data_IF_449062406619
#
_entry.id   IF_449062406619
#
_cell.length_a   1.000
_cell.length_b   1.000
_cell.length_c   1.000
_cell.angle_alpha   90.00
_cell.angle_beta   90.00
_cell.angle_gamma   90.00
#
_symmetry.space_group_name_H-M   'P 1'
#
loop_
_entity.id
_entity.type
_entity.pdbx_description
1 polymer ?
#
# COMPACT_ATOMS: atom_id res chain seq x y z
N UNK A 1 24.97 -18.74 18.31
CA UNK A 1 23.41 -18.79 18.35
C UNK A 1 23.39 -19.02 16.38
N UNK A 2 22.17 -19.69 16.23
CA UNK A 2 21.62 -19.75 15.12
C UNK A 2 20.29 -19.44 15.05
N UNK A 3 20.42 -18.02 13.64
CA UNK A 3 19.38 -17.54 13.67
C UNK A 3 17.94 -18.63 13.17
N UNK A 4 17.00 -18.31 13.18
CA UNK A 4 15.86 -19.31 12.16
C UNK A 4 15.93 -19.14 10.74
N UNK A 5 15.68 -20.03 10.13
CA UNK A 5 15.79 -20.04 8.62
C UNK A 5 15.09 -18.91 7.95
N UNK A 6 13.54 -19.01 8.47
CA UNK A 6 12.66 -17.70 8.28
C UNK A 6 13.47 -16.22 8.15
N UNK A 7 13.55 -16.11 9.34
CA UNK A 7 14.61 -14.31 9.50
C UNK A 7 15.53 -14.17 8.51
N UNK A 8 16.55 -15.24 8.14
CA UNK A 8 17.39 -15.36 7.53
C UNK A 8 17.19 -15.08 5.77
N UNK A 9 16.23 -15.15 5.11
CA UNK A 9 15.69 -14.87 4.09
C UNK A 9 15.02 -13.42 3.54
N UNK A 10 14.77 -12.96 5.00
CA UNK A 10 14.06 -11.49 5.21
C UNK A 10 15.13 -10.64 4.43
N UNK A 11 14.71 -9.90 3.15
CA UNK A 11 15.45 -8.62 2.95
C UNK A 11 14.45 -7.05 3.72
N UNK A 12 15.74 -6.48 4.18
CA UNK A 12 15.29 -5.27 4.95
C UNK A 12 14.38 -4.37 3.86
N UNK A 13 13.50 -3.36 4.29
CA UNK A 13 12.92 -2.69 3.68
C UNK A 13 13.32 -1.52 2.85
N UNK A 14 13.81 -1.27 1.50
CA UNK A 14 14.35 -0.39 0.46
C UNK A 14 13.29 1.01 0.91
N UNK A 15 12.35 1.17 1.07
CA UNK A 15 11.70 2.33 1.66
C UNK A 15 11.70 2.92 3.27
N UNK A 16 12.01 2.14 3.41
CA UNK A 16 12.18 2.64 5.24
C UNK A 16 13.64 3.14 5.46
N UNK A 17 14.44 2.10 4.33
CA UNK A 17 15.96 2.42 4.25
C UNK A 17 16.53 3.87 3.58
N UNK A 18 15.48 3.55 2.57
CA UNK A 18 15.39 5.23 1.91
C UNK A 18 15.03 6.88 2.59
N UNK A 19 13.89 6.71 3.35
CA UNK A 19 13.27 7.75 4.30
C UNK A 19 14.33 7.46 5.70
N UNK A 20 14.74 6.47 6.21
CA UNK A 20 15.84 7.17 7.05
C UNK A 20 17.37 7.26 7.09
N UNK A 21 17.70 7.02 5.76
CA UNK A 21 18.82 7.96 4.82
C UNK A 21 18.54 9.32 4.74
N UNK A 22 17.10 9.57 4.02
CA UNK A 22 17.25 11.11 4.04
C UNK A 22 16.66 11.51 5.71
N UNK A 23 16.05 11.23 6.02
CA UNK A 23 16.20 11.99 8.00
C UNK A 23 17.65 12.01 8.36
N UNK A 24 18.47 10.87 8.17
CA UNK A 24 19.70 11.02 8.71
C UNK A 24 20.53 12.10 8.16
N UNK A 25 20.64 12.27 6.88
CA UNK A 25 21.18 13.24 6.12
C UNK A 25 20.72 15.00 6.32
N UNK A 26 18.84 14.81 6.43
CA UNK A 26 18.87 16.08 7.01
C UNK A 26 18.87 16.75 8.65
N UNK A 27 19.03 15.44 9.10
CA UNK A 27 19.55 16.17 10.53
C UNK A 27 20.69 16.54 10.99
N UNK A 28 21.84 15.86 9.51
CA UNK A 28 22.65 16.45 9.62
C UNK A 28 22.89 17.96 9.40
N UNK A 29 21.68 18.81 8.44
CA UNK A 29 22.08 20.13 8.73
C UNK A 29 22.02 19.85 7.09
N UNK A 30 21.59 18.86 6.02
CA UNK A 30 22.12 19.30 4.46
C UNK A 30 20.33 19.22 4.11
N UNK A 31 20.15 20.07 3.19
CA UNK A 31 19.29 20.31 2.34
C UNK A 31 18.68 18.95 1.50
N UNK A 32 18.09 18.76 2.18
CA UNK A 32 16.95 17.35 1.54
C UNK A 32 15.80 17.23 1.19
N UNK A 33 15.32 17.25 0.01
CA UNK A 33 14.02 17.32 -0.28
C UNK A 33 13.31 15.51 -0.46
N UNK A 34 13.23 15.12 0.68
CA UNK A 34 12.29 13.91 0.58
C UNK A 34 10.90 13.31 -0.42
N UNK A 35 11.10 12.74 -1.21
CA UNK A 35 9.88 12.00 -1.74
C UNK A 35 10.26 10.26 -1.99
N UNK A 36 10.39 10.22 -0.73
CA UNK A 36 10.57 9.05 -0.04
C UNK A 36 9.23 8.36 0.67
N UNK A 37 8.35 8.85 1.28
CA UNK A 37 7.74 8.68 2.57
C UNK A 37 6.45 8.15 1.48
N UNK A 38 5.88 7.17 2.38
CA UNK A 38 4.46 6.37 1.93
C UNK A 38 3.16 6.73 2.89
N UNK A 39 3.22 8.21 3.49
CA UNK A 39 2.37 8.51 4.16
C UNK A 39 1.74 9.73 3.60
N UNK A 40 0.48 10.14 3.84
CA UNK A 40 -0.03 11.67 3.76
C UNK A 40 0.65 12.85 4.90
N UNK A 41 0.71 14.06 3.86
CA UNK A 41 1.37 15.14 5.07
C UNK A 41 0.82 15.80 5.67
N UNK A 42 -0.42 15.39 5.94
CA UNK A 42 -1.70 16.22 6.69
C UNK A 42 -1.80 15.40 7.73
N UNK A 43 -1.96 15.96 9.32
CA UNK A 43 -2.45 15.93 10.01
C UNK A 43 -3.90 15.34 10.51
N UNK A 44 -3.98 14.13 11.85
CA UNK A 44 -5.31 13.62 11.58
C UNK A 44 -6.31 14.61 11.79
N UNK A 45 -7.14 14.46 11.07
CA UNK A 45 -8.36 15.23 11.26
C UNK A 45 -9.07 15.34 12.98
N UNK A 46 -9.41 16.24 13.07
CA UNK A 46 -9.15 17.09 14.73
C UNK A 46 -9.92 16.38 15.28
N UNK A 47 -11.88 15.91 15.25
CA UNK A 47 -12.50 15.37 15.41
C UNK A 47 -12.57 13.98 15.89
N UNK A 48 -10.91 13.53 15.49
CA UNK A 48 -10.55 12.00 15.27
C UNK A 48 -9.83 12.20 16.47
N UNK A 49 -8.75 13.67 16.44
CA UNK A 49 -7.83 13.52 17.63
C UNK A 49 -9.06 13.70 18.74
N UNK A 50 -9.77 14.34 18.93
CA UNK A 50 -10.60 15.14 20.16
C UNK A 50 -11.07 13.65 20.69
N UNK A 51 -11.86 12.83 19.68
CA UNK A 51 -12.74 11.50 20.07
C UNK A 51 -11.22 10.95 21.16
N UNK A 52 -10.36 11.01 20.39
CA UNK A 52 -8.87 9.78 21.51
C UNK A 52 -8.44 10.54 22.65
N UNK A 53 -8.73 12.04 22.42
CA UNK A 53 -8.44 12.78 23.53
C UNK A 53 -9.16 12.31 25.30
N UNK A 54 -10.56 12.36 24.48
CA UNK A 54 -11.68 11.97 25.38
C UNK A 54 -11.70 10.17 26.18
N UNK A 55 -11.22 9.44 25.19
CA UNK A 55 -11.00 8.33 25.74
C UNK A 55 -10.04 7.92 26.20
N UNK A 56 -9.16 8.48 26.15
CA UNK A 56 -7.91 9.02 27.36
C UNK A 56 -8.39 9.30 28.65
N UNK A 57 -9.17 10.95 29.08
CA UNK A 57 -9.40 11.27 29.92
C UNK A 57 -10.92 10.21 30.68
N UNK A 58 -11.82 9.55 30.08
CA UNK A 58 -12.47 8.96 30.46
C UNK A 58 -12.25 7.61 30.61
N UNK A 59 -10.90 7.10 30.83
CA UNK A 59 -10.11 5.59 30.94
C UNK A 59 -10.22 4.72 29.95
N UNK A 60 -11.20 4.82 29.04
CA UNK A 60 -11.23 3.84 28.20
C UNK A 60 -9.72 3.57 27.31
N UNK A 61 -9.12 4.25 27.48
CA UNK A 61 -7.77 3.66 26.58
C UNK A 61 -6.59 2.68 27.58
N UNK A 62 -7.21 2.23 29.22
CA UNK A 62 -6.39 1.89 30.04
C UNK A 62 -6.44 0.39 30.11
N UNK A 63 -7.23 0.04 29.55
CA UNK A 63 -7.44 -1.59 29.40
C UNK A 63 -7.06 -2.02 28.33
N UNK A 64 -7.10 -3.56 28.24
CA UNK A 64 -7.11 -4.45 27.02
C UNK A 64 -8.67 -4.65 26.47
N UNK A 65 -8.70 -4.88 25.21
CA UNK A 65 -9.32 -4.69 24.38
C UNK A 65 -9.92 -6.61 23.91
N UNK A 66 -10.80 -6.80 23.50
CA UNK A 66 -10.73 -8.09 22.82
C UNK A 66 -10.06 -7.98 21.65
N UNK A 67 -9.38 -9.10 21.06
CA UNK A 67 -8.10 -9.27 20.02
C UNK A 67 -8.76 -8.99 18.77
N UNK A 68 -10.12 -9.42 18.85
CA UNK A 68 -11.11 -9.09 17.44
C UNK A 68 -11.14 -7.50 17.29
N UNK A 69 -10.78 -6.63 18.39
CA UNK A 69 -11.07 -5.32 18.29
C UNK A 69 -12.63 -5.52 19.14
N UNK A 70 -12.97 -4.08 19.18
CA UNK A 70 -14.10 -3.74 19.91
C UNK A 70 -15.09 -3.55 19.48
N UNK A 71 -16.67 -4.39 19.56
CA UNK A 71 -17.23 -4.27 18.91
C UNK A 71 -18.21 -3.32 18.11
N UNK A 72 -18.10 -1.94 18.75
CA UNK A 72 -18.53 -0.59 18.15
C UNK A 72 -17.27 -0.05 16.49
N UNK A 73 -16.25 -0.61 16.81
CA UNK A 73 -15.35 -0.78 16.02
C UNK A 73 -15.73 -1.56 14.63
N UNK A 74 -15.70 -2.54 15.24
CA UNK A 74 -16.63 -3.96 14.62
C UNK A 74 -17.89 -3.80 13.56
N UNK A 75 -18.73 -3.38 14.16
CA UNK A 75 -19.62 -2.65 13.41
C UNK A 75 -19.37 -0.68 12.38
N UNK A 76 -18.97 -0.24 13.26
CA UNK A 76 -18.55 0.77 12.17
C UNK A 76 -17.35 0.26 11.13
N UNK A 77 -17.26 -0.76 11.19
CA UNK A 77 -16.43 -1.29 10.07
C UNK A 77 -17.03 -2.04 9.00
N UNK A 78 -18.02 -2.78 9.11
CA UNK A 78 -19.43 -3.05 8.39
C UNK A 78 -19.91 -2.22 7.88
N UNK A 79 -20.18 -1.04 8.99
CA UNK A 79 -21.09 -0.61 8.40
C UNK A 79 -20.51 0.63 7.09
N UNK A 80 -19.25 1.11 6.93
CA UNK A 80 -18.83 1.77 6.21
C UNK A 80 -18.62 0.96 5.16
N UNK A 81 -18.39 -0.46 5.25
CA UNK A 81 -18.01 -0.71 4.23
C UNK A 81 -19.47 -1.28 3.30
N UNK A 82 -20.56 -1.37 4.15
CA UNK A 82 -21.99 -1.46 3.12
C UNK A 82 -22.11 -0.10 3.04
N UNK A 83 -21.48 1.21 3.28
CA UNK A 83 -21.86 2.16 2.60
C UNK A 83 -21.29 2.70 1.14
N UNK A 84 -19.71 2.04 1.63
CA UNK A 84 -18.93 2.43 0.33
C UNK A 84 -18.64 1.57 -0.88
N UNK A 85 -19.06 0.43 -0.26
CA UNK A 85 -18.74 -0.88 -0.98
C UNK A 85 -20.33 -1.76 -1.52
N UNK A 86 -21.44 -1.36 -0.78
CA UNK A 86 -22.94 -1.68 -0.66
C UNK A 86 -22.83 -3.31 -0.79
N UNK A 87 -22.13 -3.78 -0.37
CA UNK A 87 -21.96 -5.23 0.46
C UNK A 87 -21.68 -5.04 1.68
N UNK A 88 -22.91 -6.48 2.22
CA UNK A 88 -22.88 -6.56 3.55
C UNK A 88 -22.00 -7.65 4.41
N UNK A 89 -21.12 -7.42 5.61
CA UNK A 89 -21.27 -8.42 6.51
C UNK A 89 -21.34 -8.34 7.97
N UNK A 90 -21.13 -9.73 8.56
CA UNK A 90 -21.46 -9.34 9.67
C UNK A 90 -20.16 -9.22 10.70
N UNK A 91 -20.13 -7.92 12.04
CA UNK A 91 -19.11 -7.97 12.80
C UNK A 91 -18.42 -9.08 13.00
N UNK A 92 -19.24 -10.55 13.15
CA UNK A 92 -18.14 -11.81 13.56
C UNK A 92 -17.25 -11.79 12.35
N UNK A 93 -17.27 -11.69 10.83
CA UNK A 93 -16.85 -11.49 9.72
C UNK A 93 -15.40 -10.39 9.58
N UNK A 94 -14.81 -9.96 10.59
CA UNK A 94 -14.02 -8.84 10.71
C UNK A 94 -13.00 -8.87 11.91
N UNK A 95 -12.21 -8.43 11.58
CA UNK A 95 -10.90 -8.37 12.52
C UNK A 95 -10.33 -6.77 12.45
N UNK A 96 -9.78 -6.50 13.93
CA UNK A 96 -9.14 -4.68 13.92
C UNK A 96 -7.57 -5.37 14.35
N UNK A 97 -6.87 -4.81 13.54
CA UNK A 97 -5.30 -4.87 13.65
C UNK A 97 -4.41 -3.93 13.59
N UNK A 98 -3.08 -3.94 13.96
CA UNK A 98 -2.28 -3.07 14.21
C UNK A 98 -1.54 -2.61 13.04
N UNK A 99 -2.56 -2.02 12.02
CA UNK A 99 -2.54 -1.64 10.87
C UNK A 99 -2.53 -2.88 9.52
N UNK A 100 -3.33 -2.52 8.65
CA UNK A 100 -2.87 -3.53 7.36
C UNK A 100 -2.24 -4.46 7.64
N UNK A 101 -0.71 -3.57 7.53
CA UNK A 101 0.42 -4.53 7.66
C UNK A 101 0.33 -6.15 8.36
N UNK A 102 -0.43 -5.96 9.61
CA UNK A 102 -0.38 -7.07 10.62
C UNK A 102 -1.30 -7.99 9.84
N UNK A 103 -3.05 -7.40 9.73
CA UNK A 103 -3.68 -7.90 9.06
C UNK A 103 -3.14 -8.52 7.71
N UNK A 104 -2.75 -8.38 7.03
CA UNK A 104 -1.62 -9.25 5.81
C UNK A 104 -0.71 -10.46 6.84
N UNK A 105 0.23 -10.11 7.82
CA UNK A 105 0.78 -10.92 8.24
C UNK A 105 -0.28 -11.97 8.91
N UNK A 106 -1.01 -11.79 9.65
CA UNK A 106 -1.86 -12.78 10.55
C UNK A 106 -2.69 -13.49 9.45
N UNK A 107 -3.15 -12.85 8.35
CA UNK A 107 -3.54 -13.61 7.15
C UNK A 107 -3.10 -14.42 6.51
N UNK A 108 -1.68 -14.65 6.33
CA UNK A 108 -0.49 -15.64 5.35
C UNK A 108 -0.37 -16.44 6.39
N UNK A 109 -0.11 -15.56 7.79
CA UNK A 109 -0.08 -17.22 8.82
C UNK A 109 -1.08 -18.21 9.19
N UNK A 110 -1.91 -18.14 8.78
CA UNK A 110 -3.37 -18.31 8.28
C UNK A 110 -3.53 -19.42 7.26
N UNK A 111 -3.28 -18.70 6.39
CA UNK A 111 -3.62 -19.80 5.19
C UNK A 111 -2.41 -20.42 4.34
N UNK A 112 -1.17 -20.35 4.69
CA UNK A 112 -0.20 -20.51 4.07
C UNK A 112 0.69 -21.76 4.82
N UNK A 113 0.68 -23.47 4.41
CA UNK A 113 1.32 -24.04 4.70
C UNK A 113 2.96 -23.92 3.88
N UNK A 114 4.01 -24.54 4.35
CA UNK A 114 4.96 -24.26 3.90
C UNK A 114 4.93 -24.48 2.40
N UNK A 115 5.71 -24.45 1.23
CA UNK A 115 5.67 -24.14 -0.23
C UNK A 115 4.36 -23.95 -0.55
N UNK A 116 3.30 -23.68 -0.02
CA UNK A 116 2.26 -22.84 -0.71
C UNK A 116 2.79 -21.50 -1.26
N UNK A 117 2.18 -21.38 -2.63
CA UNK A 117 2.54 -19.98 -3.71
C UNK A 117 1.45 -19.03 -3.37
N UNK A 118 1.98 -17.61 -3.47
CA UNK A 118 1.20 -16.41 -3.58
C UNK A 118 1.95 -16.01 -4.84
N UNK A 119 0.36 -15.72 -5.74
CA UNK A 119 0.49 -15.10 -7.03
C UNK A 119 0.68 -13.20 -6.23
N UNK A 120 1.88 -12.44 -6.75
CA UNK A 120 2.25 -11.37 -6.48
C UNK A 120 1.96 -10.12 -7.66
N UNK A 121 1.38 -9.54 -8.47
CA UNK A 121 1.31 -8.70 -9.68
C UNK A 121 2.39 -7.75 -9.19
N UNK A 122 3.53 -7.92 -10.49
CA UNK A 122 5.07 -6.92 -10.12
C UNK A 122 4.44 -5.69 -11.05
N UNK A 123 4.80 -4.13 -10.86
CA UNK A 123 5.34 -4.36 -9.25
C UNK A 123 4.50 -4.11 -8.51
N UNK A 124 5.27 -4.30 -6.95
CA UNK A 124 4.30 -4.54 -5.57
C UNK A 124 4.76 -3.97 -4.67
N UNK A 125 4.19 -3.77 -3.91
CA UNK A 125 4.31 -3.38 -2.49
C UNK A 125 5.72 -4.07 -1.61
N UNK A 126 6.33 -3.47 -1.57
CA UNK A 126 7.72 -4.64 -0.94
C UNK A 126 7.79 -5.03 0.66
N UNK A 127 6.31 -5.53 1.15
CA UNK A 127 6.55 -6.29 2.40
C UNK A 127 5.56 -7.46 2.10
N UNK A 128 4.92 -7.71 0.73
CA UNK A 128 4.29 -8.89 0.63
C UNK A 128 4.73 -9.89 0.14
N UNK A 129 5.93 -9.92 -0.57
CA UNK A 129 6.68 -11.13 -0.62
C UNK A 129 7.69 -11.57 0.43
N UNK A 130 7.95 -10.77 1.64
CA UNK A 130 8.24 -11.06 2.86
C UNK A 130 7.83 -11.89 3.65
N UNK A 131 6.60 -11.00 4.04
CA UNK A 131 5.44 -11.28 4.86
C UNK A 131 5.03 -13.01 4.19
N UNK A 132 4.75 -13.57 2.81
CA UNK A 132 4.47 -14.90 2.97
C UNK A 132 5.58 -15.48 3.00
N UNK A 133 7.18 -15.36 2.60
CA UNK A 133 8.17 -16.06 3.22
C UNK A 133 7.89 -16.56 4.45
N UNK A 134 7.93 -14.96 5.48
CA UNK A 134 7.65 -15.46 6.85
C UNK A 134 6.99 -16.65 7.58
N UNK A 135 5.89 -16.49 6.28
CA UNK A 135 4.92 -17.92 6.67
C UNK A 135 5.05 -19.12 5.98
N UNK A 136 6.49 -19.12 5.61
CA UNK A 136 6.57 -20.55 4.82
C UNK A 136 6.35 -20.70 3.53
N UNK A 137 5.67 -19.34 3.16
CA UNK A 137 4.89 -19.54 1.40
C UNK A 137 5.89 -19.05 0.67
N UNK A 138 5.53 -19.26 -0.60
CA UNK A 138 6.45 -19.18 -1.79
C UNK A 138 6.16 -17.93 -2.86
N UNK A 139 6.39 -16.68 -2.41
CA UNK A 139 5.97 -15.66 -3.44
C UNK A 139 6.53 -15.85 -4.95
N UNK A 140 5.39 -15.97 -6.05
CA UNK A 140 4.99 -16.18 -7.13
C UNK A 140 4.84 -14.84 -7.84
N UNK A 141 6.41 -14.04 -8.30
CA UNK A 141 5.93 -12.87 -9.36
C UNK A 141 5.83 -12.70 -10.56
N UNK A 142 4.44 -12.24 -10.70
CA UNK A 142 4.28 -12.12 -12.05
C UNK A 142 4.39 -10.50 -12.74
N UNK A 143 5.23 -10.37 -13.63
CA UNK A 143 5.58 -8.63 -14.36
C UNK A 143 3.94 -8.42 -14.74
N UNK A 144 3.51 -7.20 -14.19
CA UNK A 144 2.26 -6.68 -15.55
C UNK A 144 3.54 -5.40 -16.11
N UNK A 145 2.81 -5.54 -17.50
CA UNK A 145 2.83 -5.11 -18.44
C UNK A 145 3.03 -3.37 -18.47
N UNK A 146 4.08 -2.61 -18.43
CA UNK A 146 4.34 -0.80 -18.33
C UNK A 146 2.71 -0.22 -19.28
N UNK A 147 2.67 -0.71 -20.73
CA UNK A 147 1.77 -0.51 -21.51
C UNK A 147 0.15 -0.86 -21.32
N UNK A 148 0.62 -1.37 -20.37
CA UNK A 148 -0.84 -2.58 -19.17
C UNK A 148 -1.33 -1.77 -18.00
N UNK A 149 -0.52 -0.23 -17.95
CA UNK A 149 -0.68 0.10 -16.37
C UNK A 149 0.01 -0.78 -15.73
N UNK A 150 0.75 -1.60 -15.74
CA UNK A 150 1.47 -2.44 -14.94
C UNK A 150 0.54 -3.35 -14.59
N UNK A 151 -0.36 -3.71 -15.02
CA UNK A 151 -1.64 -4.82 -14.40
C UNK A 151 -1.57 -5.81 -15.34
N UNK A 152 -1.44 -6.94 -14.64
CA UNK A 152 -1.84 -8.51 -14.83
C UNK A 152 -3.02 -9.21 -15.52
N UNK A 153 -2.61 -10.14 -16.50
CA UNK A 153 -4.25 -10.40 -17.01
C UNK A 153 -4.31 -12.07 -16.89
N UNK A 154 -5.80 -12.88 -16.92
CA UNK A 154 -6.26 -13.91 -16.87
C UNK A 154 -4.49 -15.05 -17.43
N UNK A 155 -4.36 -14.51 -18.54
CA UNK A 155 -3.52 -15.36 -19.33
C UNK A 155 -2.50 -16.06 -18.37
N UNK A 156 -1.83 -14.48 -17.70
CA UNK A 156 -0.11 -14.64 -16.95
C UNK A 156 -0.62 -15.38 -15.87
N UNK A 157 -1.77 -15.36 -15.46
CA UNK A 157 -2.37 -15.94 -14.13
C UNK A 157 -2.48 -17.40 -14.45
N UNK A 158 -3.06 -17.94 -15.44
CA UNK A 158 -2.70 -18.79 -15.87
C UNK A 158 -1.40 -19.20 -16.03
N UNK A 159 -0.53 -19.10 -16.75
CA UNK A 159 0.48 -18.95 -17.22
C UNK A 159 1.59 -20.02 -15.97
N UNK A 160 1.24 -18.57 -15.13
CA UNK A 160 2.15 -18.60 -13.32
C UNK A 160 1.13 -19.44 -12.27
N UNK A 161 0.34 -20.32 -12.35
CA UNK A 161 -0.78 -21.23 -11.58
C UNK A 161 0.12 -22.59 -11.51
N UNK A 162 0.08 -23.12 -9.92
CA UNK A 162 0.25 -24.99 -10.08
C UNK A 162 -0.97 -24.78 -9.19
N UNK A 163 -0.47 -26.32 -8.42
CA UNK A 163 -1.39 -27.07 -7.62
C UNK A 163 -1.27 -26.81 -6.52
N UNK A 164 -0.20 -25.91 -6.17
CA UNK A 164 0.29 -25.01 -4.98
C UNK A 164 -0.29 -23.76 -5.28
N UNK A 165 -0.48 -23.17 -5.74
CA UNK A 165 -1.38 -21.85 -5.77
C UNK A 165 -2.35 -21.76 -5.09
N UNK A 166 -2.36 -20.78 -3.40
CA UNK A 166 -3.35 -20.73 -2.53
C UNK A 166 -3.77 -18.92 -2.79
N UNK A 167 -3.41 -18.36 -2.49
CA UNK A 167 -3.63 -17.08 -3.05
C UNK A 167 -3.10 -16.25 -4.32
N UNK A 168 -3.48 -14.87 -4.00
CA UNK A 168 -3.59 -13.89 -5.26
C UNK A 168 -3.46 -12.81 -4.80
N UNK A 169 -2.49 -11.79 -4.49
CA UNK A 169 -2.98 -10.29 -4.21
C UNK A 169 -3.42 -9.40 -5.19
N UNK A 170 -4.40 -8.60 -5.16
CA UNK A 170 -4.69 -7.39 -5.75
C UNK A 170 -4.58 -5.87 -4.68
N UNK A 171 -3.50 -5.24 -5.74
CA UNK A 171 -3.88 -4.11 -4.81
C UNK A 171 -4.44 -3.11 -5.53
N UNK A 172 -5.54 -2.03 -5.40
CA UNK A 172 -6.02 -1.34 -6.58
C UNK A 172 -6.54 -0.14 -5.72
N UNK A 173 -6.42 0.83 -5.93
CA UNK A 173 -4.89 1.65 -5.80
C UNK A 173 -4.14 1.35 -6.10
N UNK A 174 -2.68 0.99 -6.96
CA UNK A 174 -1.67 0.38 -6.60
C UNK A 174 -0.46 1.19 -5.96
N UNK A 175 0.29 0.49 -4.61
CA UNK A 175 1.74 1.25 -4.54
C UNK A 175 2.46 0.12 -5.19
N UNK A 176 3.80 1.06 -6.06
CA UNK A 176 3.73 2.14 -6.12
C UNK A 176 3.18 3.20 -7.42
N UNK A 177 2.51 1.95 -8.49
CA UNK A 177 1.95 2.24 -9.59
C UNK A 177 0.51 3.74 -9.60
N UNK A 178 0.24 3.86 -8.98
CA UNK A 178 -1.12 4.19 -8.51
C UNK A 178 -2.12 3.93 -9.38
N UNK A 179 -2.08 2.64 -10.14
CA UNK A 179 -3.14 2.09 -11.37
C UNK A 179 -4.06 1.65 -10.69
N UNK A 180 -5.26 1.58 -11.05
CA UNK A 180 -6.78 1.07 -10.50
C UNK A 180 -6.89 -0.17 -11.48
N UNK A 181 -7.24 -1.02 -11.12
CA UNK A 181 -8.03 -2.41 -12.16
C UNK A 181 -9.58 -1.70 -12.63
N UNK A 182 -9.82 -1.68 -13.25
CA UNK A 182 -11.38 -1.77 -13.75
C UNK A 182 -11.94 -2.81 -13.65
N UNK A 183 -13.47 -2.59 -13.51
CA UNK A 183 -14.55 -3.96 -13.12
C UNK A 183 -14.71 -5.05 -14.16
N UNK A 184 -14.40 -5.04 -15.31
CA UNK A 184 -13.89 -5.95 -16.04
C UNK A 184 -12.97 -6.95 -16.02
N UNK A 185 -11.85 -6.42 -16.04
CA UNK A 185 -10.69 -6.49 -15.49
C UNK A 185 -10.09 -7.48 -13.96
N UNK A 186 -11.42 -6.81 -13.14
CA UNK A 186 -11.50 -7.69 -11.77
C UNK A 186 -12.22 -8.89 -12.04
N UNK A 187 -13.44 -8.76 -12.87
CA UNK A 187 -14.46 -10.08 -13.11
C UNK A 187 -13.80 -11.01 -13.59
N UNK A 188 -12.69 -10.69 -14.43
CA UNK A 188 -12.27 -11.82 -15.02
C UNK A 188 -11.02 -12.35 -14.21
N UNK A 189 -10.65 -11.53 -13.74
CA UNK A 189 -9.46 -12.24 -12.66
C UNK A 189 -10.42 -12.52 -11.32
N UNK A 190 -11.19 -12.55 -11.04
CA UNK A 190 -12.16 -13.32 -9.81
C UNK A 190 -13.26 -14.19 -10.25
N UNK A 191 -13.16 -14.44 -11.40
CA UNK A 191 -13.73 -15.63 -12.12
C UNK A 191 -13.09 -16.65 -12.37
N UNK A 192 -11.99 -16.33 -12.56
CA UNK A 192 -10.79 -17.35 -12.50
C UNK A 192 -10.24 -17.67 -11.16
N UNK A 193 -10.12 -16.83 -10.45
CA UNK A 193 -10.19 -17.40 -9.09
C UNK A 193 -11.08 -18.40 -8.20
N UNK A 194 -12.17 -18.26 -8.67
CA UNK A 194 -12.84 -18.61 -8.11
C UNK A 194 -13.39 -19.85 -8.57
N UNK A 195 -12.95 -20.32 -10.02
CA UNK A 195 -12.77 -21.69 -11.16
C UNK A 195 -11.66 -22.65 -10.25
N UNK A 196 -10.41 -21.81 -9.76
CA UNK A 196 -9.29 -22.83 -9.40
C UNK A 196 -9.17 -22.56 -7.93
N UNK A 197 -10.44 -22.06 -6.91
CA UNK A 197 -10.60 -21.86 -5.00
C UNK A 197 -9.37 -21.23 -5.35
N UNK A 198 -8.60 -20.27 -5.65
CA UNK A 198 -7.62 -19.64 -5.10
C UNK A 198 -8.23 -18.28 -4.23
N UNK A 199 -7.53 -17.90 -2.98
CA UNK A 199 -8.13 -16.65 -2.26
C UNK A 199 -7.42 -15.71 -2.88
N UNK A 200 -8.59 -14.73 -2.93
CA UNK A 200 -8.09 -13.01 -3.75
C UNK A 200 -7.90 -12.55 -1.99
N UNK A 201 -7.04 -11.67 -1.87
CA UNK A 201 -6.25 -10.81 -1.16
C UNK A 201 -6.49 -9.28 -1.51
N UNK A 202 -7.66 -8.74 -1.04
CA UNK A 202 -7.43 -7.26 -1.71
C UNK A 202 -7.15 -6.53 -0.71
N UNK A 203 -6.42 -5.83 -1.35
CA UNK A 203 -5.42 -4.70 -0.39
C UNK A 203 -6.18 -3.12 -0.85
N UNK A 204 -7.11 -3.01 -0.21
CA UNK A 204 -7.82 -1.70 -0.75
C UNK A 204 -7.50 -0.63 0.31
N UNK A 205 -6.38 -0.38 0.92
CA UNK A 205 -5.86 0.72 1.24
C UNK A 205 -6.09 2.34 0.88
N UNK A 206 -5.75 2.07 0.02
CA UNK A 206 -6.00 3.35 -1.28
C UNK A 206 -7.41 3.71 -1.85
N UNK A 207 -8.13 3.04 -1.77
CA UNK A 207 -9.93 2.89 -2.08
C UNK A 207 -10.27 4.13 -2.15
N UNK A 208 -9.63 5.32 -1.09
CA UNK A 208 -10.81 6.31 -1.16
C UNK A 208 -9.97 7.55 -1.44
N UNK A 209 -8.91 7.54 -2.56
CA UNK A 209 -7.66 8.34 -2.71
C UNK A 209 -7.44 7.80 -4.57
N UNK A 210 -8.63 8.69 -4.61
CA UNK A 210 -8.99 8.46 -6.28
C UNK A 210 -9.18 9.37 -7.32
N UNK A 211 -8.62 9.78 -8.35
CA UNK A 211 -8.33 11.39 -8.58
C UNK A 211 -9.04 10.89 -10.64
N UNK A 212 -9.63 12.38 -10.92
CA UNK A 212 -9.69 13.12 -12.42
C UNK A 212 -10.73 11.97 -12.81
N UNK A 213 -11.80 11.79 -12.17
CA UNK A 213 -13.04 10.61 -12.25
C UNK A 213 -12.92 9.48 -12.87
N UNK A 214 -11.71 9.38 -12.20
CA UNK A 214 -11.56 7.41 -11.96
C UNK A 214 -12.17 7.06 -11.04
N UNK A 215 -12.55 5.77 -11.77
CA UNK A 215 -13.85 4.97 -9.99
C UNK A 215 -12.76 3.79 -9.62
N UNK A 216 -12.66 3.74 -8.32
CA UNK A 216 -12.50 2.60 -7.24
C UNK A 216 -13.57 1.20 -7.12
N UNK A 217 -13.57 -0.14 -8.05
CA UNK A 217 -14.08 -1.10 -8.05
C UNK A 217 -13.68 -2.25 -6.71
N UNK A 218 -14.07 -2.46 -5.26
CA UNK A 218 -13.39 -3.43 -5.15
C UNK A 218 -13.77 -4.65 -5.52
N UNK A 219 -12.92 -5.59 -5.70
CA UNK A 219 -13.27 -7.11 -6.14
C UNK A 219 -14.58 -7.99 -5.35
N UNK A 220 -14.50 -7.79 -4.36
CA UNK A 220 -15.36 -8.36 -3.57
C UNK A 220 -17.03 -7.58 -4.12
N UNK A 221 -16.70 -6.67 -4.82
CA UNK A 221 -18.36 -5.81 -5.12
C UNK A 221 -18.74 -6.89 -6.57
N UNK A 222 -17.96 -7.64 -6.64
CA UNK A 222 -18.28 -7.95 -8.14
C UNK A 222 -19.42 -9.02 -8.70
N UNK A 223 -19.41 -10.10 -7.82
CA UNK A 223 -20.13 -11.30 -7.50
C UNK A 223 -20.19 -11.62 -6.18
N UNK A 224 -21.36 -12.41 -5.43
CA UNK A 224 -20.92 -13.31 -4.25
C UNK A 224 -20.16 -14.16 -4.08
N UNK A 225 -20.01 -14.71 -5.64
CA UNK A 225 -19.11 -15.98 -5.25
C UNK A 225 -17.91 -15.21 -5.27
N UNK A 226 -17.37 -14.48 -6.13
CA UNK A 226 -15.74 -13.54 -5.65
C UNK A 226 -15.49 -13.11 -4.47
N UNK A 227 -17.11 -12.62 -3.77
CA UNK A 227 -17.00 -12.28 -2.36
C UNK A 227 -16.59 -13.63 -1.38
N UNK A 228 -16.87 -14.41 -1.65
CA UNK A 228 -16.97 -15.72 -0.78
C UNK A 228 -15.26 -15.95 -0.77
N UNK A 229 -14.58 -15.60 -2.02
CA UNK A 229 -13.06 -15.98 -2.27
C UNK A 229 -12.65 -14.70 -1.78
N UNK A 230 -12.87 -13.79 -1.53
CA UNK A 230 -12.23 -12.39 -1.19
C UNK A 230 -12.02 -12.47 0.36
N UNK A 231 -10.60 -11.77 0.95
CA UNK A 231 -10.35 -11.50 2.17
C UNK A 231 -9.65 -9.73 1.67
N UNK A 232 -10.90 -8.76 2.36
CA UNK A 232 -10.43 -7.84 1.89
C UNK A 232 -9.63 -7.22 3.33
N UNK A 233 -8.51 -6.41 2.64
CA UNK A 233 -7.31 -5.68 4.17
C UNK A 233 -7.72 -4.32 3.74
N UNK A 234 -7.99 -3.67 4.82
CA UNK A 234 -7.97 -2.23 4.75
C UNK A 234 -7.32 -1.58 5.82
N UNK A 235 -7.54 -0.50 5.95
CA UNK A 235 -7.46 0.72 7.41
C UNK A 235 -7.50 1.73 7.36
N UNK A 236 -7.31 2.65 8.29
CA UNK A 236 -7.47 4.55 8.35
C UNK A 236 -6.28 4.96 7.80
N UNK A 237 -5.29 4.51 7.77
CA UNK A 237 -4.05 4.70 7.68
C UNK A 237 -3.95 6.17 6.74
N UNK A 238 -4.36 5.82 5.41
CA UNK A 238 -3.89 6.69 4.26
C UNK A 238 -5.08 7.59 4.15
N UNK A 239 -6.62 7.09 4.09
CA UNK A 239 -7.83 7.64 3.72
C UNK A 239 -7.77 8.77 5.18
N UNK A 240 -7.30 8.39 6.39
CA UNK A 240 -7.53 9.36 7.48
C UNK A 240 -6.40 10.51 8.08
N UNK A 241 -5.24 10.16 7.14
CA UNK A 241 -4.24 10.56 7.50
C UNK A 241 -3.50 9.93 8.74
N UNK A 242 -3.73 8.68 9.40
CA UNK A 242 -3.92 7.73 10.68
C UNK A 242 -2.22 6.89 11.01
N UNK A 243 -1.27 7.15 9.96
CA UNK A 243 -0.22 5.88 10.00
C UNK A 243 0.43 5.39 11.45
N UNK A 244 0.46 6.36 11.69
CA UNK A 244 0.94 6.66 13.37
C UNK A 244 0.15 5.63 14.82
N UNK A 245 -0.90 5.58 13.92
CA UNK A 245 -2.31 4.93 15.23
C UNK A 245 -2.04 3.75 15.05
N UNK A 246 -1.91 3.15 13.78
CA UNK A 246 -1.45 1.59 13.76
C UNK A 246 -3.01 0.92 13.63
N UNK A 247 -4.24 1.28 12.75
CA UNK A 247 -5.28 0.68 12.76
C UNK A 247 -5.39 0.31 11.52
N UNK A 248 -5.31 -1.01 11.25
CA UNK A 248 -6.17 -1.48 9.92
C UNK A 248 -6.95 -2.90 10.40
N UNK A 249 -7.77 -3.35 9.10
CA UNK A 249 -9.09 -4.63 9.45
C UNK A 249 -8.69 -5.56 8.49
N UNK A 250 -9.19 -6.88 8.30
CA UNK A 250 -9.79 -7.46 7.39
C UNK A 250 -11.27 -7.70 7.37
N UNK A 251 -12.05 -8.04 6.78
CA UNK A 251 -12.75 -9.09 6.40
C UNK A 251 -13.35 -10.33 4.89
N UNK A 252 -13.88 -10.97 5.89
CA UNK A 252 -14.25 -11.94 5.01
C UNK A 252 -14.91 -13.47 5.57
N UNK A 253 -14.26 -14.40 5.02
CA UNK A 253 -14.61 -15.83 5.17
C UNK A 253 -14.53 -16.02 7.08
N UNK A 254 -15.08 -16.27 7.62
CA UNK A 254 -15.07 -16.03 8.91
C UNK A 254 -14.69 -17.43 10.11
N UNK A 255 -14.20 -18.52 9.47
CA UNK A 255 -13.58 -19.19 9.83
C UNK A 255 -11.69 -18.71 9.47
N UNK A 256 -11.81 -18.25 8.57
CA UNK A 256 -10.60 -17.22 8.26
C UNK A 256 -9.87 -16.24 9.36
N UNK A 257 -11.15 -15.33 9.77
CA UNK A 257 -11.28 -14.39 10.44
C UNK A 257 -10.62 -14.94 11.71
N UNK A 258 -11.61 -15.53 12.29
CA UNK A 258 -11.65 -16.24 13.50
C UNK A 258 -9.98 -17.12 13.55
N UNK A 259 -8.93 -17.31 13.00
CA UNK A 259 -7.96 -17.92 13.17
C UNK A 259 -6.90 -16.93 12.83
N UNK A 260 -7.42 -15.77 12.26
CA UNK A 260 -6.43 -14.29 12.43
C UNK A 260 -6.85 -13.67 13.89
N UNK A 261 -7.61 -13.80 14.34
CA UNK A 261 -8.17 -13.33 15.52
C UNK A 261 -7.22 -14.36 16.58
N UNK A 262 -7.09 -15.68 16.31
CA UNK A 262 -6.39 -16.24 17.12
C UNK A 262 -4.87 -16.30 17.15
N UNK A 263 -4.04 -15.35 15.92
CA UNK A 263 -2.68 -15.40 15.86
C UNK A 263 -2.59 -14.05 16.98
N UNK A 264 -3.53 -12.85 16.69
CA UNK A 264 -4.10 -11.47 17.14
C UNK A 264 -3.54 -11.66 18.28
N UNK A 265 -4.16 -12.90 19.40
CA UNK A 265 -4.56 -13.25 20.56
C UNK A 265 -3.08 -13.67 21.66
N UNK A 266 -2.06 -14.48 20.51
CA UNK A 266 -1.03 -14.84 20.82
C UNK A 266 0.54 -13.95 20.28
N UNK A 267 -0.03 -13.22 19.63
CA UNK A 267 0.89 -12.00 19.53
C UNK A 267 1.07 -10.46 19.86
N UNK A 268 0.06 -9.98 19.40
CA UNK A 268 -0.08 -8.70 19.66
C UNK A 268 -0.88 -8.75 21.23
N UNK A 269 -2.24 -9.43 21.43
CA UNK A 269 -3.30 -9.35 22.64
C UNK A 269 -4.55 -8.78 21.31
N UNK A 270 -4.16 -7.50 21.48
CA UNK A 270 -5.42 -6.38 21.02
C UNK A 270 -4.86 -5.51 20.19
N UNK A 271 -5.28 -4.64 19.52
CA UNK A 271 -5.05 -3.18 18.61
C UNK A 271 -4.74 -2.16 20.02
N UNK A 272 -4.23 -1.42 19.92
CA UNK A 272 -4.36 0.00 21.06
C UNK A 272 -5.43 0.66 21.11
N UNK A 273 -6.04 0.84 22.19
CA UNK A 273 -7.57 0.89 22.85
C UNK A 273 -7.81 2.60 22.10
N UNK A 274 -6.72 3.19 23.11
CA UNK A 274 -7.08 4.81 22.43
C UNK A 274 -7.39 5.12 20.58
N UNK A 275 -6.68 4.02 19.78
CA UNK A 275 -6.59 4.36 18.43
C UNK A 275 -7.81 3.78 18.06
N UNK A 276 -8.47 2.80 18.63
CA UNK A 276 -10.01 2.00 18.30
C UNK A 276 -10.52 3.05 18.16
N UNK A 277 -10.81 3.52 19.38
CA UNK A 277 -11.68 4.89 19.55
C UNK A 277 -12.13 5.88 18.53
N UNK A 278 -10.35 6.13 18.38
CA UNK A 278 -10.33 7.03 17.48
C UNK A 278 -10.53 6.59 15.69
N UNK A 279 -10.59 5.34 15.79
CA UNK A 279 -10.48 4.69 14.39
C UNK A 279 -12.71 4.97 14.02
N UNK A 280 -13.02 4.40 15.10
CA UNK A 280 -14.97 4.65 15.10
C UNK A 280 -15.14 6.00 14.54
N UNK A 281 -14.52 7.10 15.17
CA UNK A 281 -14.84 8.72 14.45
C UNK A 281 -14.44 8.65 13.41
N UNK A 282 -13.05 8.51 12.56
CA UNK A 282 -12.56 7.86 11.48
C UNK A 282 -13.59 7.72 10.30
N UNK A 283 -14.28 6.54 10.68
CA UNK A 283 -15.09 5.60 9.90
C UNK A 283 -16.31 6.56 10.25
N UNK A 284 -16.82 6.91 11.17
CA UNK A 284 -18.48 6.86 11.30
C UNK A 284 -19.13 9.15 11.82
N UNK A 285 -17.90 9.32 11.41
CA UNK A 285 -17.58 10.90 11.58
C UNK A 285 -17.80 11.95 10.49
N UNK A 286 -17.86 13.04 10.35
CA UNK A 286 -17.48 14.02 9.29
C UNK A 286 -16.42 13.55 8.24
N UNK A 287 -16.97 13.29 7.20
CA UNK A 287 -15.85 12.87 5.70
C UNK A 287 -15.52 14.61 5.37
N UNK A 288 -15.49 15.09 5.53
CA UNK A 288 -15.19 16.65 4.39
C UNK A 288 -13.37 16.28 4.61
N UNK A 289 -12.82 16.12 5.73
CA UNK A 289 -11.19 16.31 5.47
C UNK A 289 -10.95 14.99 4.90
N UNK A 290 -11.51 14.00 4.71
CA UNK A 290 -11.08 13.28 3.44
C UNK A 290 -11.12 13.95 2.06
N UNK A 291 -12.44 14.01 1.95
CA UNK A 291 -12.23 14.48 0.40
C UNK A 291 -11.48 16.25 -0.04
N UNK A 292 -11.00 17.16 1.48
CA UNK A 292 -10.10 17.77 1.33
C UNK A 292 -8.46 17.68 0.88
N UNK A 293 -8.41 16.64 1.88
CA UNK A 293 -7.35 15.66 0.84
C UNK A 293 -6.97 15.00 0.00
N UNK A 294 -7.75 14.04 -0.49
CA UNK A 294 -7.96 13.39 -1.69
C UNK A 294 -7.96 14.56 -2.67
N UNK A 295 -8.87 16.18 -2.83
CA UNK A 295 -8.30 16.88 -3.85
C UNK A 295 -7.05 18.06 -3.57
N UNK A 296 -6.28 17.95 -2.50
CA UNK A 296 -5.19 18.09 -2.64
C UNK A 296 -4.15 17.59 -3.52
N UNK A 297 -4.65 15.88 -3.15
CA UNK A 297 -3.06 15.19 -3.76
C UNK A 297 -4.01 14.60 -5.12
N UNK A 298 -5.22 15.27 -5.54
CA UNK A 298 -5.16 15.14 -7.35
C UNK A 298 -5.04 16.47 -7.65
N UNK A 299 -4.73 17.73 -7.43
CA UNK A 299 -4.30 18.78 -7.56
C UNK A 299 -2.28 18.59 -7.93
N UNK A 300 -2.47 18.28 -6.95
CA UNK A 300 -0.38 18.23 -6.79
C UNK A 300 -0.04 17.22 -7.84
N UNK A 301 -1.11 15.85 -8.07
CA UNK A 301 -0.46 14.70 -9.55
C UNK A 301 -0.91 15.70 -10.24
N UNK A 302 -1.70 16.67 -10.73
CA UNK A 302 -2.19 17.22 -11.92
C UNK A 302 -1.13 18.35 -12.36
N UNK A 303 -0.49 18.80 -11.45
CA UNK A 303 0.90 19.79 -11.87
C UNK A 303 2.05 18.65 -12.03
N UNK A 304 2.08 17.88 -11.38
CA UNK A 304 3.20 17.16 -11.30
C UNK A 304 3.44 15.83 -12.18
N UNK A 305 2.52 15.84 -12.70
CA UNK A 305 2.89 14.44 -13.40
C UNK A 305 2.93 14.94 -15.17
N UNK A 306 2.80 16.14 -15.15
CA UNK A 306 3.59 16.41 -16.16
C UNK A 306 5.00 17.05 -16.55
N UNK A 307 5.17 17.86 -15.45
CA UNK A 307 6.90 18.10 -14.79
C UNK A 307 7.36 16.62 -14.87
N UNK A 308 7.35 15.48 -14.59
CA UNK A 308 8.05 14.32 -14.44
C UNK A 308 8.00 13.76 -15.51
N UNK A 309 6.62 13.40 -16.25
CA UNK A 309 6.83 13.31 -17.72
C UNK A 309 7.08 13.84 -18.58
N UNK A 310 7.84 15.33 -18.71
CA UNK A 310 8.28 15.71 -19.62
C UNK A 310 9.96 15.67 -19.20
N UNK A 311 10.37 15.02 -18.06
CA UNK A 311 12.08 14.85 -17.93
C UNK A 311 12.53 13.57 -19.18
N UNK A 312 14.15 14.39 -19.58
CA UNK A 312 14.57 13.52 -20.69
C UNK A 312 14.89 12.06 -20.21
N UNK A 313 14.25 11.28 -21.15
CA UNK A 313 14.26 9.41 -21.50
C UNK A 313 13.48 8.97 -20.14
N UNK A 314 12.20 9.76 -19.38
CA UNK A 314 11.03 9.19 -18.99
C UNK A 314 10.20 8.99 -19.47
N UNK A 315 9.49 7.66 -19.48
CA UNK A 315 8.11 7.33 -19.41
C UNK A 315 7.45 7.24 -18.37
N UNK A 316 6.46 7.55 -18.43
CA UNK A 316 5.18 7.86 -17.22
C UNK A 316 3.58 7.84 -17.56
N UNK A 317 3.30 6.46 -16.56
CA UNK A 317 1.39 5.98 -16.70
C UNK A 317 1.22 7.15 -15.72
N UNK A 318 0.06 7.67 -16.14
CA UNK A 318 -0.70 8.60 -14.79
C UNK A 318 -1.24 7.96 -14.10
N UNK A 319 -0.75 8.17 -12.34
CA UNK A 319 -1.31 7.37 -11.55
C UNK A 319 -3.53 7.53 -11.49
N UNK A 320 -3.57 6.95 -11.71
CA UNK A 320 -5.34 6.81 -11.00
C UNK A 320 -5.90 7.33 -9.81
N UNK A 321 -4.97 6.60 -8.79
CA UNK A 321 -4.77 7.15 -7.30
C UNK A 321 -3.72 6.89 -6.86
N UNK A 322 -3.74 6.79 -5.11
CA UNK A 322 -2.81 6.42 -4.37
C UNK A 322 -2.07 7.77 -4.28
N UNK A 323 -0.55 7.84 -3.94
CA UNK A 323 0.06 9.24 -3.46
C UNK A 323 1.43 9.19 -4.44
N UNK A 324 2.03 8.33 -5.61
CA UNK A 324 2.84 7.70 -5.98
C UNK A 324 2.94 8.22 -7.33
N UNK A 325 4.25 8.66 -7.95
CA UNK A 325 4.22 8.40 -9.33
C UNK A 325 5.87 7.17 -9.51
N UNK A 326 5.33 6.80 -10.94
CA UNK A 326 6.80 5.76 -10.69
C UNK A 326 7.02 5.42 -11.95
N UNK A 327 7.82 6.62 -12.55
CA UNK A 327 8.33 6.60 -13.93
C UNK A 327 9.46 5.85 -13.92
N UNK A 328 9.50 4.93 -14.94
CA UNK A 328 10.57 4.33 -16.25
C UNK A 328 11.69 5.44 -16.61
N UNK A 329 12.69 5.15 -15.77
CA UNK A 329 14.42 5.57 -16.17
C UNK A 329 15.71 5.05 -16.86
N UNK A 330 14.65 3.52 -17.75
CA UNK A 330 15.78 3.49 -18.23
C UNK A 330 16.70 4.47 -19.50
N UNK A 331 15.68 5.23 -20.10
CA UNK A 331 16.68 5.62 -21.13
C UNK A 331 17.57 6.54 -20.71
N UNK A 332 16.65 7.54 -19.30
CA UNK A 332 17.76 8.57 -18.59
C UNK A 332 18.80 7.90 -17.97
N UNK A 333 18.95 6.60 -17.39
CA UNK A 333 20.12 5.85 -17.13
C UNK A 333 21.22 5.75 -18.54
N UNK A 334 20.39 5.27 -19.24
CA UNK A 334 21.71 5.31 -20.90
C UNK A 334 22.09 6.02 -20.87
N UNK A 335 21.27 7.57 -21.23
CA UNK A 335 21.69 8.70 -21.69
C UNK A 335 22.92 9.33 -20.73
N UNK A 336 22.71 9.30 -19.26
CA UNK A 336 23.23 9.40 -18.00
C UNK A 336 24.20 8.37 -17.78
N UNK A 337 24.91 7.71 -18.36
CA UNK A 337 26.11 6.37 -18.20
C UNK A 337 26.02 5.77 -17.19
N UNK A 338 24.85 5.32 -16.36
CA UNK A 338 24.02 5.04 -15.06
C UNK A 338 24.23 3.45 -15.97
N UNK A 339 24.79 2.62 -15.41
CA UNK A 339 24.16 0.90 -15.48
C UNK A 339 23.08 0.27 -14.63
N UNK A 340 22.53 1.17 -13.62
CA UNK A 340 21.70 0.97 -12.57
C UNK A 340 20.96 2.03 -11.97
N UNK A 341 20.06 1.87 -11.33
CA UNK A 341 19.26 2.80 -10.68
C UNK A 341 19.03 3.05 -9.23
N UNK A 342 19.69 2.49 -8.50
CA UNK A 342 20.52 2.40 -7.25
C UNK A 342 21.66 3.23 -7.30
N UNK A 343 22.38 3.48 -8.12
CA UNK A 343 23.56 4.21 -8.27
C UNK A 343 23.04 5.51 -8.45
N UNK A 344 22.35 5.43 -9.63
CA UNK A 344 21.94 6.85 -10.43
C UNK A 344 21.03 7.84 -8.79
N UNK A 345 20.22 7.20 -8.34
CA UNK A 345 19.16 7.61 -7.18
C UNK A 345 20.20 7.99 -5.70
N UNK A 346 21.26 7.12 -5.36
CA UNK A 346 22.66 7.55 -4.59
C UNK A 346 23.05 8.47 -5.15
N UNK A 347 23.79 9.20 -6.42
CA UNK A 347 24.76 10.26 -6.98
C UNK A 347 23.18 11.10 -7.10
N UNK A 348 22.07 11.32 -7.35
CA UNK A 348 20.65 11.87 -7.41
C UNK A 348 20.41 12.65 -6.30
N UNK A 349 20.82 11.83 -4.70
CA UNK A 349 20.74 12.24 -3.49
C UNK A 349 22.14 13.41 -3.20
N UNK A 350 23.15 12.40 -3.34
CA UNK A 350 24.16 13.39 -3.18
C UNK A 350 24.48 14.48 -3.70
N UNK A 351 24.70 14.60 -4.57
CA UNK A 351 24.85 16.25 -5.63
C UNK A 351 23.64 16.99 -5.32
N UNK A 352 22.51 16.51 -5.13
CA UNK A 352 21.09 17.86 -5.36
C UNK A 352 20.61 17.61 -4.30
N UNK A 353 20.71 16.61 -3.56
CA UNK A 353 19.61 16.41 -1.92
C UNK A 353 17.72 16.00 -2.29
N UNK A 354 18.00 15.23 -3.54
CA UNK A 354 16.84 15.09 -3.46
C UNK A 354 16.77 13.02 -3.60
N UNK A 355 15.93 12.86 -2.48
CA UNK A 355 15.44 11.56 -2.01
C UNK A 355 14.42 10.86 -3.06
N UNK A 356 14.67 9.62 -3.30
CA UNK A 356 13.68 8.81 -3.90
C UNK A 356 13.59 7.34 -3.61
N UNK A 357 12.80 6.19 -4.12
CA UNK A 357 13.00 5.50 -3.65
C UNK A 357 13.41 4.51 -5.10
N UNK A 358 13.90 3.57 -5.33
CA UNK A 358 14.95 2.82 -6.18
C UNK A 358 13.34 1.95 -6.63
N UNK A 359 13.20 1.43 -8.05
CA UNK A 359 12.45 0.82 -8.51
C UNK A 359 12.26 -1.15 -7.59
N UNK A 360 13.79 -1.42 -7.63
CA UNK A 360 14.57 -2.96 -7.50
C UNK A 360 13.52 -3.78 -6.74
N UNK A 361 12.86 -2.70 -5.02
CA UNK A 361 12.26 -3.28 -4.33
C UNK A 361 11.01 -3.78 -4.38
N UNK A 362 10.79 -2.79 -5.87
CA UNK A 362 9.05 -2.96 -5.70
C UNK A 362 9.14 -4.08 -7.20
N UNK A 363 10.43 -5.06 -7.28
CA UNK A 363 10.20 -5.60 -8.95
C UNK A 363 10.53 -4.68 -9.87
N UNK A 364 10.84 -3.56 -10.25
CA UNK A 364 10.86 -3.24 -11.45
C UNK A 364 11.91 -2.16 -11.12
N UNK A 365 13.46 -2.62 -11.62
CA UNK A 365 14.66 -2.18 -11.81
C UNK A 365 14.94 -1.04 -12.87
N UNK A 366 14.33 -0.58 -13.11
CA UNK A 366 14.14 0.22 -14.41
C UNK A 366 13.23 1.33 -13.63
N UNK A 367 12.39 1.40 -13.22
CA UNK A 367 11.74 2.46 -12.32
C UNK A 367 11.92 3.43 -11.22
N UNK A 368 11.45 4.29 -10.53
CA UNK A 368 11.68 5.30 -9.06
C UNK A 368 10.21 5.16 -9.08
N UNK A 369 10.24 5.66 -7.58
CA UNK A 369 9.22 6.00 -6.90
C UNK A 369 9.41 7.23 -6.17
N UNK A 370 8.47 8.00 -6.63
CA UNK A 370 8.28 9.69 -6.38
C UNK A 370 6.59 9.97 -5.34
N UNK A 371 7.34 9.95 -4.43
CA UNK A 371 5.91 10.11 -3.28
C UNK A 371 5.66 11.86 -3.45
N UNK A 372 4.45 12.15 -3.99
CA UNK A 372 4.02 13.79 -3.82
C UNK A 372 3.25 13.71 -2.78
N UNK A 373 3.18 12.69 -1.32
CA UNK A 373 2.54 12.98 0.00
C UNK A 373 3.49 14.42 0.57
N UNK A 374 3.70 15.59 -0.38
CA UNK A 374 4.53 17.12 0.74
C UNK A 374 4.26 17.96 -0.36
N UNK A 375 4.25 19.19 0.21
CA UNK A 375 3.81 20.48 0.15
C UNK A 375 4.72 20.66 -1.62
N UNK A 376 4.00 21.40 -2.43
CA UNK A 376 3.61 21.71 -3.97
C UNK A 376 5.10 21.92 -4.13
N UNK A 377 5.77 23.22 -3.30
CA UNK A 377 6.77 23.63 -3.66
C UNK A 377 8.19 23.05 -3.36
N UNK A 378 8.29 21.96 -2.37
CA UNK A 378 8.99 20.81 -2.56
C UNK A 378 8.86 19.64 -3.35
N UNK A 379 7.63 19.59 -4.08
CA UNK A 379 7.84 18.65 -5.51
C UNK A 379 8.29 19.38 -6.48
N UNK A 380 8.35 20.71 -6.93
CA UNK A 380 8.19 21.48 -8.47
C UNK A 380 9.80 21.76 -8.22
N UNK A 381 10.67 21.96 -6.84
CA UNK A 381 11.79 22.21 -6.89
C UNK A 381 12.77 20.80 -6.83
N UNK A 382 12.39 19.58 -6.61
CA UNK A 382 12.59 18.20 -6.43
C UNK A 382 12.89 18.05 -7.69
N UNK A 383 11.52 18.00 -9.05
CA UNK A 383 11.65 18.13 -10.17
C UNK A 383 12.76 19.07 -11.44
N UNK A 384 12.54 19.78 -10.77
CA UNK A 384 13.84 21.01 -11.15
C UNK A 384 15.17 20.77 -11.16
N UNK A 385 15.40 19.91 -9.47
CA UNK A 385 17.03 19.64 -9.34
C UNK A 385 17.19 17.96 -9.89
N UNK A 386 16.51 17.13 -10.10
CA UNK A 386 16.04 16.15 -11.32
C UNK A 386 16.96 16.47 -12.13
N UNK A 387 15.68 17.61 -13.02
CA UNK A 387 15.82 18.03 -14.57
C UNK A 387 17.16 18.40 -14.89
N UNK A 388 18.03 19.29 -14.14
CA UNK A 388 19.20 19.66 -14.03
C UNK A 388 20.21 18.37 -13.47
N UNK A 389 20.24 18.03 -12.33
CA UNK A 389 20.91 16.40 -12.81
C UNK A 389 21.23 15.64 -14.09
N UNK A 390 19.93 15.00 -14.57
CA UNK A 390 20.35 14.53 -15.76
C UNK A 390 20.89 15.69 -17.19
N UNK A 391 20.58 17.06 -17.12
CA UNK A 391 21.58 17.63 -17.94
C UNK A 391 22.89 17.85 -17.93
N UNK A 392 23.14 17.91 -16.52
CA UNK A 392 24.84 17.81 -16.41
C UNK A 392 25.20 16.09 -16.46
N UNK A 393 24.35 15.15 -16.69
CA UNK A 393 25.18 13.79 -16.61
C UNK A 393 25.10 13.18 -18.28
N UNK A 394 24.09 13.89 -18.98
CA UNK A 394 23.85 13.40 -20.22
C UNK A 394 24.83 14.31 -21.12
N UNK A 395 25.76 13.22 -21.60
CA UNK A 395 27.08 13.50 -22.76
C UNK A 395 26.48 13.71 -24.11
N UNK A 396 25.89 15.12 -23.93
CA UNK A 396 25.42 15.79 -25.25
C UNK A 396 25.89 16.64 -25.55
#
# INVERSE_FOLDING_TARGET
MKLSKRVQQLEPSVTLAAAAKAKALKAQGKDILSLTVGEPDFATPENIQEVAVQAIRNGKASYYTPSAGIPELRQAIVDYIKEYYGITYEPSQTIVTDGAKFALYALFQTILNPEDEVIIPVPYWVSYGEQVKLAEGRPVFVKGEENNGFKITVSQLEASRTPKTKALIINSPSNPTGMIYDQKELQAIGEWAVKHDILIVADDIYGRLVYNGNEFTPIATISESIRKQTIIINGVSKTYAMTGWRIGYALGNQEIIDRMIAIASQSTSNSTAVSQYAAIEALTGEQDPVEEMRVAFEERLNILYPLVSNLPGVTLNKPQGAFYLFPNVKETLAMCGYENVTKWVEDLLEETGVALVTGEGFGAPENVRLSYATDLGTLEEAVRRIAQFIESKSQI
#
